data_IF_458337713290
#
_entry.id   IF_458337713290
#
_cell.length_a   1.000
_cell.length_b   1.000
_cell.length_c   1.000
_cell.angle_alpha   90.00
_cell.angle_beta   90.00
_cell.angle_gamma   90.00
#
_symmetry.space_group_name_H-M   'P 1'
#
loop_
_entity.id
_entity.type
_entity.pdbx_description
1 polymer ?
#
# COMPACT_ATOMS: atom_id res chain seq x y z
N UNK A 1 -45.91 4.51 24.88
CA UNK A 1 -44.52 4.36 25.37
C UNK A 1 -43.24 4.20 24.23
N UNK A 2 -43.89 3.68 23.22
CA UNK A 2 -42.80 3.61 21.83
C UNK A 2 -42.33 4.54 21.11
N UNK A 3 -43.13 6.05 20.61
CA UNK A 3 -42.90 7.50 20.55
C UNK A 3 -41.77 8.15 21.34
N UNK A 4 -41.73 8.18 22.54
CA UNK A 4 -40.68 8.58 23.44
C UNK A 4 -39.43 7.92 23.29
N UNK A 5 -39.44 6.79 22.92
CA UNK A 5 -37.96 5.66 22.80
C UNK A 5 -37.82 6.09 21.26
N UNK A 6 -38.06 6.56 20.17
CA UNK A 6 -37.78 6.96 19.13
C UNK A 6 -37.78 8.16 19.28
N UNK A 7 -37.75 9.33 19.78
CA UNK A 7 -37.57 10.73 19.66
C UNK A 7 -36.07 10.70 20.84
N UNK A 8 -35.90 9.54 21.67
CA UNK A 8 -34.43 9.48 22.60
C UNK A 8 -33.42 9.37 21.61
N UNK A 9 -34.23 8.17 20.57
CA UNK A 9 -32.76 7.33 19.74
C UNK A 9 -32.45 8.89 18.73
N UNK A 10 -33.48 9.64 18.11
CA UNK A 10 -33.53 10.67 17.42
C UNK A 10 -32.47 11.95 17.84
N UNK A 11 -32.83 12.07 19.05
CA UNK A 11 -32.41 12.98 20.01
C UNK A 11 -30.58 12.77 20.07
N UNK A 12 -30.12 11.42 20.57
CA UNK A 12 -29.16 10.91 20.83
C UNK A 12 -28.02 11.05 19.77
N UNK A 13 -28.81 10.68 18.22
CA UNK A 13 -28.40 10.48 17.20
C UNK A 13 -27.46 12.29 16.56
N UNK A 14 -29.13 13.09 16.97
CA UNK A 14 -28.19 14.40 16.79
C UNK A 14 -27.12 15.18 17.88
N UNK A 15 -26.84 14.68 18.80
CA UNK A 15 -25.93 14.80 20.01
C UNK A 15 -25.17 14.23 19.51
N UNK A 16 -24.78 13.38 18.93
CA UNK A 16 -23.50 12.69 18.10
C UNK A 16 -23.04 13.24 17.10
N UNK A 17 -23.71 13.31 16.61
CA UNK A 17 -23.27 14.35 15.32
C UNK A 17 -22.68 15.76 15.66
N UNK A 18 -22.68 16.49 16.92
CA UNK A 18 -22.51 17.66 16.81
C UNK A 18 -21.02 17.61 17.95
N UNK A 19 -20.64 16.69 17.97
CA UNK A 19 -18.87 16.49 19.24
C UNK A 19 -18.25 16.20 18.28
N UNK A 20 -17.68 16.84 17.03
CA UNK A 20 -16.73 16.25 15.72
C UNK A 20 -16.30 18.00 15.88
N UNK A 21 -15.80 18.54 16.42
CA UNK A 21 -15.07 19.71 16.82
C UNK A 21 -13.65 19.09 16.90
N UNK A 22 -13.46 19.54 15.56
CA UNK A 22 -11.57 19.20 15.34
C UNK A 22 -11.05 20.24 15.56
N UNK A 23 -10.48 20.45 17.16
CA UNK A 23 -9.77 21.52 17.46
C UNK A 23 -8.75 21.75 16.93
N UNK A 24 -8.11 22.00 15.60
CA UNK A 24 -7.07 22.25 15.02
C UNK A 24 -7.09 23.65 14.90
N UNK A 25 -6.70 24.64 16.41
CA UNK A 25 -7.09 25.99 16.05
C UNK A 25 -5.55 26.42 15.05
N UNK A 26 -5.83 27.00 13.94
CA UNK A 26 -4.68 27.43 12.64
C UNK A 26 -5.36 28.80 12.90
N UNK A 27 -4.67 29.78 13.43
CA UNK A 27 -5.45 31.18 13.40
C UNK A 27 -4.95 31.49 11.82
N UNK A 28 -5.41 31.62 11.16
CA UNK A 28 -5.76 32.11 9.38
C UNK A 28 -7.31 31.79 9.75
N UNK A 29 -8.32 32.81 9.44
CA UNK A 29 -9.85 33.08 8.93
C UNK A 29 -9.62 32.14 7.19
N UNK A 30 -9.57 31.07 6.96
CA UNK A 30 -9.78 30.65 6.00
C UNK A 30 -11.04 30.02 6.01
N UNK A 31 -11.68 30.74 4.56
CA UNK A 31 -12.73 30.44 4.71
C UNK A 31 -13.00 28.72 3.82
N UNK A 32 -14.48 28.32 4.23
CA UNK A 32 -14.90 26.80 3.69
C UNK A 32 -15.18 26.77 2.85
N UNK A 33 -14.21 25.71 1.85
CA UNK A 33 -13.84 25.86 0.38
C UNK A 33 -15.24 24.16 -0.20
N UNK A 34 -15.51 23.33 1.40
CA UNK A 34 -16.63 22.23 0.93
C UNK A 34 -17.30 21.91 2.72
N UNK A 35 -18.71 21.75 2.21
CA UNK A 35 -19.09 21.47 3.21
C UNK A 35 -19.88 19.67 3.06
N UNK A 36 -19.95 18.89 3.79
CA UNK A 36 -20.76 17.72 3.38
C UNK A 36 -21.32 17.73 4.55
N UNK A 37 -22.48 17.64 4.39
CA UNK A 37 -23.81 17.61 5.62
C UNK A 37 -23.84 18.40 6.68
N UNK A 38 -23.63 19.59 6.34
CA UNK A 38 -23.28 20.71 7.85
C UNK A 38 -21.50 20.74 7.71
N UNK A 39 -21.23 19.89 7.85
CA UNK A 39 -19.63 19.67 8.69
C UNK A 39 -18.77 20.26 7.47
N UNK A 40 -17.92 21.08 7.77
CA UNK A 40 -16.98 21.72 7.47
C UNK A 40 -15.71 20.83 6.89
N UNK A 41 -15.41 20.66 5.30
CA UNK A 41 -13.64 19.88 5.42
C UNK A 41 -12.60 21.13 5.19
N UNK A 42 -11.82 20.58 5.73
CA UNK A 42 -10.78 22.08 6.21
C UNK A 42 -9.85 22.27 4.47
N UNK A 43 -9.72 23.38 4.31
CA UNK A 43 -9.24 23.95 3.02
C UNK A 43 -7.96 23.15 2.37
N UNK A 44 -7.24 23.04 3.17
CA UNK A 44 -6.23 22.04 3.28
C UNK A 44 -6.34 20.33 3.07
N UNK A 45 -7.15 19.97 3.66
CA UNK A 45 -7.78 18.51 2.75
C UNK A 45 -8.88 18.49 1.77
N UNK A 46 -9.92 19.41 1.55
CA UNK A 46 -10.00 19.88 0.37
C UNK A 46 -8.70 20.65 -0.58
N UNK A 47 -8.04 21.29 -0.92
CA UNK A 47 -6.74 21.17 -1.65
C UNK A 47 -6.04 20.16 -2.24
N UNK A 48 -5.67 19.42 -0.76
CA UNK A 48 -5.11 18.02 -1.37
C UNK A 48 -5.89 17.15 -1.89
N UNK A 49 -7.20 17.00 -2.12
CA UNK A 49 -7.99 16.26 -2.99
C UNK A 49 -7.94 17.04 -4.09
N UNK A 50 -8.04 18.00 -4.32
CA UNK A 50 -8.04 18.93 -5.48
C UNK A 50 -6.58 18.50 -6.46
N UNK A 51 -5.62 18.38 -5.72
CA UNK A 51 -4.44 18.30 -6.32
C UNK A 51 -4.49 16.77 -6.61
N UNK A 52 -5.18 16.15 -6.05
CA UNK A 52 -5.07 14.48 -6.63
C UNK A 52 -5.69 14.63 -7.75
N UNK A 53 -7.25 15.41 -7.53
CA UNK A 53 -7.99 15.33 -9.20
C UNK A 53 -7.06 15.84 -10.39
N UNK A 54 -5.90 16.90 -10.17
CA UNK A 54 -4.97 17.11 -11.40
C UNK A 54 -4.08 15.91 -11.82
N UNK A 55 -4.02 15.26 -10.57
CA UNK A 55 -3.13 14.19 -11.03
C UNK A 55 -3.61 13.28 -11.93
N UNK A 56 -5.10 12.78 -11.36
CA UNK A 56 -5.49 11.72 -12.17
C UNK A 56 -6.29 12.53 -13.48
N UNK A 57 -6.70 13.68 -13.65
CA UNK A 57 -7.59 13.81 -14.48
C UNK A 57 -6.49 14.63 -15.94
N UNK A 58 -5.26 15.43 -15.15
CA UNK A 58 -4.67 16.57 -16.25
C UNK A 58 -4.85 17.62 -15.76
N UNK A 59 -3.49 18.67 -15.78
CA UNK A 59 -3.37 20.11 -15.24
C UNK A 59 -4.69 20.59 -16.19
N UNK A 60 -4.81 20.38 -17.69
CA UNK A 60 -5.47 20.95 -18.77
C UNK A 60 -7.19 20.45 -18.40
N UNK A 61 -7.25 19.68 -17.76
CA UNK A 61 -8.98 18.87 -17.49
C UNK A 61 -9.93 20.19 -16.95
N UNK A 62 -11.35 20.20 -17.82
CA UNK A 62 -12.00 20.88 -17.26
C UNK A 62 -12.33 21.76 -15.99
N UNK A 63 -12.07 22.41 -15.01
CA UNK A 63 -12.13 22.78 -13.35
C UNK A 63 -13.27 22.53 -13.10
N UNK A 64 -14.38 22.19 -13.80
CA UNK A 64 -15.65 21.57 -13.14
C UNK A 64 -15.38 20.14 -12.77
N UNK A 65 -14.77 19.32 -13.97
CA UNK A 65 -14.59 17.82 -13.75
C UNK A 65 -13.56 17.76 -12.80
N UNK A 66 -12.68 18.39 -12.44
CA UNK A 66 -11.63 19.03 -11.38
C UNK A 66 -11.89 18.53 -9.85
N UNK A 67 -13.24 19.92 -10.39
CA UNK A 67 -13.82 20.24 -8.26
C UNK A 67 -14.69 19.06 -8.36
N UNK A 68 -15.48 18.38 -9.23
CA UNK A 68 -16.72 17.29 -9.09
C UNK A 68 -15.61 15.78 -8.94
N UNK A 69 -14.25 15.69 -9.23
CA UNK A 69 -13.33 14.52 -9.01
C UNK A 69 -13.04 14.65 -7.58
N UNK A 70 -12.35 16.06 -7.02
CA UNK A 70 -12.25 16.17 -5.83
C UNK A 70 -13.33 16.04 -4.18
N UNK A 71 -14.49 16.47 -5.09
CA UNK A 71 -15.94 16.35 -4.33
C UNK A 71 -16.01 14.99 -3.89
N UNK A 72 -15.61 13.89 -5.09
CA UNK A 72 -15.97 12.73 -4.94
C UNK A 72 -14.92 11.84 -3.87
N UNK A 73 -13.66 12.48 -3.58
CA UNK A 73 -12.68 11.75 -2.55
C UNK A 73 -12.72 12.54 -1.27
N UNK A 74 -13.61 13.66 -0.89
CA UNK A 74 -14.15 14.33 -0.02
C UNK A 74 -15.19 13.94 0.68
N UNK A 75 -15.90 13.61 -0.52
CA UNK A 75 -17.71 12.28 0.24
C UNK A 75 -16.82 11.03 0.78
N UNK A 76 -15.73 10.57 -0.12
CA UNK A 76 -15.35 9.11 0.05
C UNK A 76 -14.66 9.28 1.19
N UNK A 77 -13.40 10.38 1.38
CA UNK A 77 -13.00 10.60 2.86
C UNK A 77 -13.73 10.83 3.84
N UNK A 78 -15.14 11.69 4.25
CA UNK A 78 -15.96 12.10 5.24
C UNK A 78 -16.69 10.28 5.39
N UNK A 79 -17.39 9.60 3.98
CA UNK A 79 -17.84 8.68 4.61
C UNK A 79 -17.25 7.48 5.23
N UNK A 80 -15.88 7.00 5.12
CA UNK A 80 -14.73 6.04 5.30
C UNK A 80 -14.87 6.65 7.07
N UNK A 81 -14.89 8.13 7.22
CA UNK A 81 -14.09 8.65 8.34
C UNK A 81 -15.44 7.83 9.50
N UNK A 82 -17.01 8.14 8.87
CA UNK A 82 -18.35 8.19 9.53
C UNK A 82 -18.51 6.79 9.83
N UNK A 83 -17.67 5.92 8.49
CA UNK A 83 -18.45 4.21 8.93
C UNK A 83 -17.80 4.31 9.99
N UNK A 84 -16.52 4.10 10.21
CA UNK A 84 -15.26 3.95 11.45
C UNK A 84 -15.57 4.28 12.45
N UNK A 85 -15.90 4.98 12.55
CA UNK A 85 -16.30 6.04 14.40
C UNK A 85 -17.69 5.49 14.14
N UNK A 86 -18.60 5.12 13.48
CA UNK A 86 -20.32 4.10 13.97
C UNK A 86 -20.01 2.96 13.97
N UNK A 87 -19.01 2.69 13.66
CA UNK A 87 -18.72 0.95 14.02
C UNK A 87 -17.67 0.74 14.93
N UNK A 88 -17.51 2.10 16.03
CA UNK A 88 -16.26 2.05 16.90
C UNK A 88 -15.09 1.80 16.90
N UNK A 89 -14.71 1.98 15.43
CA UNK A 89 -13.13 1.61 14.88
C UNK A 89 -12.29 2.68 15.41
N UNK A 90 -10.91 2.10 16.31
CA UNK A 90 -10.29 3.35 16.92
C UNK A 90 -8.75 2.78 16.08
N UNK A 91 -8.01 2.95 15.45
CA UNK A 91 -6.29 2.68 15.20
C UNK A 91 -5.66 2.20 16.77
N UNK A 92 -4.77 1.21 16.57
CA UNK A 92 -3.61 1.14 17.46
C UNK A 92 -2.74 1.88 17.43
N UNK A 93 -1.92 1.62 18.74
CA UNK A 93 -0.68 2.45 18.83
C UNK A 93 0.07 2.07 17.22
N UNK A 94 0.27 0.68 17.01
CA UNK A 94 1.13 0.59 15.84
C UNK A 94 0.74 1.03 14.94
N UNK A 95 -0.92 1.06 13.93
CA UNK A 95 -1.30 1.64 13.11
C UNK A 95 -1.14 3.14 13.25
N UNK A 96 -1.16 3.53 14.26
CA UNK A 96 -1.12 4.45 14.30
C UNK A 96 0.58 5.49 13.68
N UNK A 97 1.41 4.40 14.70
CA UNK A 97 2.73 4.77 14.28
C UNK A 97 2.72 4.92 12.91
N UNK A 98 2.41 3.55 12.01
CA UNK A 98 2.51 3.67 10.85
C UNK A 98 2.25 4.83 9.98
N UNK A 99 1.29 5.18 10.06
CA UNK A 99 0.52 6.34 9.34
C UNK A 99 1.51 7.95 9.95
N UNK A 100 2.24 8.04 10.90
CA UNK A 100 3.29 8.75 10.95
C UNK A 100 4.52 8.23 10.49
N UNK A 101 4.60 7.27 10.12
CA UNK A 101 5.93 6.65 9.04
C UNK A 101 5.41 7.36 7.50
N UNK A 102 4.34 7.06 7.48
CA UNK A 102 4.02 6.88 6.11
C UNK A 102 3.79 8.29 5.70
N UNK A 103 3.10 9.12 6.74
CA UNK A 103 2.94 10.79 6.46
C UNK A 103 4.98 11.28 6.32
N UNK A 104 5.47 10.93 7.14
CA UNK A 104 6.91 11.53 7.01
C UNK A 104 7.95 11.37 5.87
N UNK A 105 7.83 9.82 5.02
CA UNK A 105 8.04 9.84 4.04
C UNK A 105 7.51 10.02 3.26
N UNK A 106 6.63 10.57 2.83
CA UNK A 106 5.40 10.84 1.98
C UNK A 106 6.10 12.47 1.98
N UNK A 107 6.17 13.19 3.35
CA UNK A 107 6.74 14.90 3.18
C UNK A 107 7.74 14.69 2.76
N UNK A 108 8.84 13.77 3.13
CA UNK A 108 10.35 14.04 2.72
C UNK A 108 10.49 13.87 1.28
N UNK A 109 9.54 13.30 0.52
CA UNK A 109 9.48 13.37 -1.27
C UNK A 109 9.04 15.11 -1.82
N UNK A 110 7.46 15.25 -0.62
CA UNK A 110 6.45 16.36 -1.79
C UNK A 110 6.14 17.55 -0.63
N UNK A 111 7.28 18.11 0.75
CA UNK A 111 6.75 18.44 1.53
C UNK A 111 6.89 19.70 0.95
N UNK A 112 7.83 20.45 0.03
CA UNK A 112 8.07 21.23 -0.25
C UNK A 112 6.64 22.12 -1.41
N UNK A 113 6.44 20.94 -2.07
CA UNK A 113 5.36 21.05 -3.04
C UNK A 113 4.27 21.36 -2.31
N UNK A 114 3.78 20.35 -1.54
CA UNK A 114 2.73 20.85 -0.47
C UNK A 114 2.83 22.15 0.33
N UNK A 115 3.58 22.24 0.79
CA UNK A 115 3.67 23.94 1.88
C UNK A 115 2.61 24.67 0.77
N UNK A 116 3.44 25.06 -0.58
CA UNK A 116 3.52 26.26 -1.77
C UNK A 116 1.98 25.85 -1.80
N UNK A 117 1.17 24.63 -2.11
CA UNK A 117 -0.42 24.94 -2.09
C UNK A 117 -1.08 24.73 -1.19
N UNK A 118 -0.47 24.95 0.12
CA UNK A 118 -1.36 24.92 1.55
C UNK A 118 -1.76 23.73 2.41
N UNK A 119 -0.86 22.65 1.88
CA UNK A 119 -1.02 20.97 2.37
C UNK A 119 -0.15 21.04 3.91
N UNK A 120 -0.53 20.67 4.73
CA UNK A 120 0.71 20.36 5.93
C UNK A 120 0.46 19.08 6.29
N UNK A 121 1.52 18.53 6.69
CA UNK A 121 1.69 17.50 7.83
C UNK A 121 0.62 16.77 8.41
N UNK A 122 -0.25 17.72 9.29
CA UNK A 122 -0.79 17.46 9.57
C UNK A 122 -2.67 16.91 9.00
N UNK A 123 -2.65 17.89 7.50
CA UNK A 123 -3.78 17.48 6.25
C UNK A 123 -3.42 15.75 6.06
N UNK A 124 -2.08 15.11 5.55
CA UNK A 124 -1.95 14.15 5.35
C UNK A 124 -1.78 13.24 6.69
N UNK A 125 -1.47 13.43 7.85
CA UNK A 125 -2.10 12.56 8.90
C UNK A 125 -3.20 12.46 8.79
N UNK A 126 -4.53 13.20 8.38
CA UNK A 126 -5.97 12.80 8.26
C UNK A 126 -6.35 12.11 7.38
N UNK A 127 -5.53 12.25 5.97
CA UNK A 127 -5.99 11.49 4.74
C UNK A 127 -5.43 10.15 5.07
N UNK A 128 -4.35 9.54 5.64
CA UNK A 128 -3.49 8.41 5.80
C UNK A 128 -4.51 7.74 6.96
N UNK A 129 -4.85 8.41 7.91
CA UNK A 129 -5.82 7.93 9.12
C UNK A 129 -7.22 7.41 8.70
N UNK A 130 -7.80 8.08 7.32
CA UNK A 130 -8.88 7.77 6.67
C UNK A 130 -8.91 6.42 6.00
N UNK A 131 -7.30 6.18 5.62
CA UNK A 131 -6.88 5.12 4.90
C UNK A 131 -7.01 4.17 5.64
N UNK A 132 -6.36 4.26 6.52
CA UNK A 132 -6.48 3.37 7.61
C UNK A 132 -7.35 2.85 8.37
N UNK A 133 -8.46 3.93 8.17
CA UNK A 133 -9.85 3.33 9.11
C UNK A 133 -10.72 2.58 7.73
N UNK A 134 -10.04 2.59 6.31
CA UNK A 134 -10.95 1.88 5.64
C UNK A 134 -10.14 0.28 5.92
N UNK A 135 -9.08 0.21 5.79
CA UNK A 135 -8.16 -0.80 5.60
C UNK A 135 -9.11 -1.61 7.70
N UNK A 136 -9.29 -0.92 8.47
CA UNK A 136 -9.20 -1.53 9.31
C UNK A 136 -10.93 -1.78 9.61
N UNK A 137 -11.82 -0.94 8.48
CA UNK A 137 -13.13 -1.51 8.05
C UNK A 137 -13.17 -3.04 7.00
N UNK A 138 -12.21 -3.25 6.84
CA UNK A 138 -11.82 -4.37 5.06
C UNK A 138 -11.89 -5.80 6.46
N UNK A 139 -11.22 -4.84 7.34
CA UNK A 139 -10.38 -6.50 8.22
C UNK A 139 -11.70 -6.43 9.37
N UNK A 140 -12.57 -5.52 9.56
CA UNK A 140 -14.10 -5.42 10.77
C UNK A 140 -15.08 -6.37 9.90
N UNK A 141 -14.85 -6.01 9.02
CA UNK A 141 -16.00 -6.69 8.05
C UNK A 141 -15.48 -8.37 7.18
N UNK A 142 -14.89 -8.47 6.87
CA UNK A 142 -13.82 -9.49 5.91
C UNK A 142 -13.05 -10.35 6.88
N UNK A 143 -12.65 -10.13 7.88
CA UNK A 143 -11.61 -10.47 8.40
C UNK A 143 -12.14 -11.67 9.62
N UNK A 144 -11.22 -12.66 10.15
CA UNK A 144 -11.67 -13.44 11.26
C UNK A 144 -12.11 -12.89 12.25
N UNK A 145 -13.82 -13.88 12.48
CA UNK A 145 -14.66 -12.68 13.05
C UNK A 145 -16.01 -12.00 12.44
N UNK A 146 -15.44 -11.29 11.70
CA UNK A 146 -16.61 -10.16 10.69
C UNK A 146 -17.18 -11.09 10.42
N UNK A 147 -19.06 -10.32 10.65
CA UNK A 147 -20.11 -10.29 9.92
C UNK A 147 -19.53 -11.52 8.27
N UNK A 148 -19.03 -10.98 7.67
CA UNK A 148 -18.78 -11.08 6.11
C UNK A 148 -17.47 -12.38 5.93
N UNK A 149 -17.08 -12.88 7.13
CA UNK A 149 -15.75 -13.42 7.03
C UNK A 149 -15.68 -14.07 6.11
N UNK A 150 -13.99 -14.24 5.12
CA UNK A 150 -13.47 -14.79 3.68
C UNK A 150 -13.25 -16.41 5.07
N UNK A 151 -13.71 -17.43 3.73
CA UNK A 151 -12.84 -18.01 4.47
C UNK A 151 -11.25 -18.40 3.84
N UNK A 152 -10.99 -18.99 5.25
CA UNK A 152 -9.54 -19.16 5.12
C UNK A 152 -8.79 -19.87 4.21
N UNK A 153 -10.10 -21.12 3.27
CA UNK A 153 -9.44 -22.05 2.17
C UNK A 153 -9.32 -20.95 1.18
N UNK A 154 -10.49 -20.03 1.29
CA UNK A 154 -10.24 -18.87 -0.14
C UNK A 154 -8.93 -17.93 -0.15
N UNK A 155 -8.72 -17.44 1.04
CA UNK A 155 -7.36 -16.38 1.26
C UNK A 155 -6.87 -17.18 1.01
N UNK A 156 -6.28 -18.65 1.48
CA UNK A 156 -4.89 -19.54 0.97
C UNK A 156 -4.81 -19.97 -0.83
N UNK A 157 -6.16 -20.07 -1.08
CA UNK A 157 -6.10 -20.13 -2.60
C UNK A 157 -5.71 -18.70 -3.46
N UNK A 158 -6.00 -17.93 -2.70
CA UNK A 158 -5.04 -16.48 -3.13
C UNK A 158 -4.24 -16.41 -3.19
N UNK A 159 -3.74 -16.45 -1.94
CA UNK A 159 -2.45 -16.43 -1.56
C UNK A 159 -1.26 -17.46 -2.44
N UNK A 160 -1.80 -18.64 -2.90
CA UNK A 160 -1.02 -19.51 -3.75
C UNK A 160 -0.95 -19.23 -4.75
N UNK A 161 -2.15 -18.21 -5.50
CA UNK A 161 -2.14 -17.68 -6.84
C UNK A 161 -1.14 -16.39 -7.12
N UNK A 162 -1.17 -15.88 -6.27
CA UNK A 162 -0.52 -14.35 -5.97
C UNK A 162 1.07 -14.14 -5.42
N UNK A 163 1.72 -15.27 -4.79
CA UNK A 163 2.58 -15.25 -3.89
C UNK A 163 3.13 -16.24 -3.76
N UNK A 164 4.63 -16.78 -4.28
CA UNK A 164 5.67 -17.31 -3.60
C UNK A 164 6.76 -17.09 -2.58
N UNK A 165 6.98 -18.23 -2.13
CA UNK A 165 7.99 -17.73 -0.53
C UNK A 165 8.69 -19.14 -1.20
N UNK A 166 10.17 -18.61 -1.42
CA UNK A 166 11.48 -19.57 -1.37
C UNK A 166 12.68 -18.92 -0.91
N UNK A 167 13.59 -19.29 -0.70
CA UNK A 167 15.10 -18.98 -0.34
C UNK A 167 15.79 -18.75 -1.36
N UNK A 168 16.67 -17.74 -1.72
CA UNK A 168 17.34 -17.59 -2.67
C UNK A 168 18.72 -16.84 -2.12
N UNK A 169 19.79 -17.56 -2.92
CA UNK A 169 21.34 -16.85 -2.91
C UNK A 169 21.81 -16.62 -4.67
N UNK A 170 22.16 -15.55 -4.46
CA UNK A 170 22.16 -14.66 -5.96
C UNK A 170 23.57 -14.95 -5.95
N UNK A 171 23.54 -14.68 -7.59
CA UNK A 171 24.97 -14.98 -7.79
C UNK A 171 25.25 -13.76 -9.14
N UNK A 172 25.58 -12.69 -9.46
CA UNK A 172 26.01 -11.32 -10.28
C UNK A 172 26.84 -11.99 -11.51
N UNK A 173 26.40 -12.08 -13.07
CA UNK A 173 26.82 -12.41 -13.72
C UNK A 173 27.14 -10.75 -14.89
N UNK A 174 27.26 -9.87 -13.27
CA UNK A 174 27.87 -8.70 -13.89
C UNK A 174 28.67 -8.09 -13.05
N UNK A 175 29.32 -7.24 -13.55
CA UNK A 175 30.60 -6.05 -12.54
C UNK A 175 30.78 -4.76 -12.99
N UNK A 176 30.88 -4.11 -11.85
CA UNK A 176 31.50 -2.43 -12.28
C UNK A 176 32.73 -2.21 -12.87
N UNK A 177 32.93 -1.99 -13.93
CA UNK A 177 34.23 -1.99 -14.24
C UNK A 177 35.13 -0.38 -13.20
N UNK A 178 35.99 -0.13 -14.26
CA UNK A 178 37.05 1.11 -13.51
C UNK A 178 36.40 2.29 -13.98
N UNK A 179 35.60 2.44 -14.83
CA UNK A 179 34.98 3.73 -15.50
C UNK A 179 33.53 3.86 -14.28
N UNK A 180 33.15 2.74 -13.83
CA UNK A 180 31.69 3.11 -12.67
C UNK A 180 30.75 1.84 -13.83
N UNK A 181 30.69 1.93 -14.95
CA UNK A 181 29.76 0.49 -16.16
C UNK A 181 29.76 -0.25 -15.14
N UNK A 182 28.37 -0.89 -15.15
CA UNK A 182 27.76 -2.41 -15.41
C UNK A 182 28.54 -3.23 -16.75
N UNK A 183 29.00 -3.86 -16.55
CA UNK A 183 29.45 -4.81 -17.52
C UNK A 183 29.42 -6.25 -17.47
N UNK A 184 29.06 -7.19 -18.70
CA UNK A 184 29.03 -8.54 -18.00
C UNK A 184 30.72 -9.24 -18.02
N UNK A 185 30.38 -10.16 -16.43
CA UNK A 185 31.90 -11.33 -16.35
C UNK A 185 32.01 -12.04 -18.16
N UNK A 186 33.16 -12.06 -17.96
CA UNK A 186 34.09 -12.83 -18.84
C UNK A 186 32.90 -14.30 -19.18
N UNK A 187 32.91 -14.64 -20.47
CA UNK A 187 32.17 -16.25 -20.19
C UNK A 187 33.20 -17.41 -19.83
N UNK A 188 34.46 -16.97 -19.13
CA UNK A 188 34.83 -18.54 -18.41
C UNK A 188 34.78 -18.23 -17.06
N UNK A 189 34.60 -17.48 -16.62
CA UNK A 189 34.00 -16.28 -15.13
C UNK A 189 32.53 -17.18 -14.71
N UNK A 190 31.90 -16.86 -16.16
CA UNK A 190 30.26 -17.48 -16.10
C UNK A 190 30.01 -18.59 -15.73
N UNK A 191 31.00 -19.00 -16.70
CA UNK A 191 31.00 -20.44 -16.57
C UNK A 191 31.51 -21.48 -15.31
N UNK A 192 32.32 -21.04 -14.50
CA UNK A 192 32.83 -21.37 -13.49
C UNK A 192 31.83 -21.17 -12.50
N UNK A 193 31.28 -19.58 -12.11
CA UNK A 193 30.12 -19.15 -11.56
C UNK A 193 29.00 -19.98 -11.11
N UNK A 194 28.37 -20.82 -12.99
CA UNK A 194 27.58 -21.33 -13.11
C UNK A 194 27.53 -22.70 -12.73
N UNK A 195 28.77 -23.66 -12.72
CA UNK A 195 29.11 -24.51 -12.21
C UNK A 195 29.05 -24.66 -10.55
N UNK A 196 29.76 -23.69 -9.69
CA UNK A 196 29.12 -23.56 -8.42
C UNK A 196 27.91 -23.50 -8.29
N UNK A 197 27.04 -23.02 -8.79
CA UNK A 197 25.79 -22.89 -8.15
C UNK A 197 25.16 -24.58 -8.55
N UNK A 198 25.43 -24.97 -9.56
CA UNK A 198 24.78 -26.26 -9.55
C UNK A 198 25.46 -27.31 -8.86
N UNK A 199 26.53 -27.33 -8.52
CA UNK A 199 27.50 -27.98 -7.26
C UNK A 199 26.61 -27.83 -5.99
N UNK A 200 26.28 -26.54 -5.58
CA UNK A 200 25.58 -25.99 -4.63
C UNK A 200 24.53 -26.69 -4.46
N UNK A 201 23.72 -26.76 -5.79
CA UNK A 201 21.97 -27.44 -5.89
C UNK A 201 22.20 -28.95 -5.39
N UNK A 202 23.65 -29.26 -6.22
CA UNK A 202 23.75 -30.91 -5.62
C UNK A 202 23.25 -31.23 -4.64
N UNK A 203 24.79 -30.90 -3.66
CA UNK A 203 24.78 -30.63 -2.11
C UNK A 203 23.61 -30.63 -1.62
N UNK A 204 22.81 -29.67 -1.69
CA UNK A 204 21.59 -29.12 -1.03
C UNK A 204 20.68 -30.38 -1.71
N UNK A 205 20.77 -30.60 -2.41
CA UNK A 205 19.34 -31.62 -2.92
C UNK A 205 19.85 -33.28 -1.95
N UNK A 206 21.34 -33.36 -2.08
CA UNK A 206 21.31 -34.26 -1.31
C UNK A 206 21.82 -34.39 0.23
N UNK A 207 21.40 -33.33 0.45
CA UNK A 207 21.32 -33.59 2.31
C UNK A 207 22.55 -32.98 3.30
N UNK A 208 24.08 -33.02 1.80
CA UNK A 208 24.85 -32.28 2.73
C UNK A 208 25.45 -31.32 2.89
N UNK A 209 24.35 -30.31 2.40
CA UNK A 209 24.83 -28.81 3.03
C UNK A 209 23.21 -28.33 2.99
N UNK A 210 23.20 -26.98 4.17
CA UNK A 210 21.47 -26.04 4.06
C UNK A 210 22.31 -25.17 2.93
N UNK A 211 21.26 -24.12 2.90
CA UNK A 211 21.17 -22.73 1.87
C UNK A 211 22.08 -21.78 2.85
N UNK A 212 22.20 -21.96 3.98
CA UNK A 212 23.58 -21.02 4.68
C UNK A 212 24.77 -21.40 4.74
N UNK A 213 24.96 -22.92 4.67
CA UNK A 213 26.24 -23.61 4.12
C UNK A 213 26.37 -23.66 2.73
N UNK A 214 25.69 -23.48 1.61
CA UNK A 214 26.31 -23.28 0.33
C UNK A 214 26.10 -21.83 0.10
N UNK A 215 25.84 -20.59 0.84
CA UNK A 215 26.08 -19.30 0.96
C UNK A 215 27.40 -19.08 1.42
N UNK A 216 27.62 -19.83 2.78
CA UNK A 216 28.91 -19.38 3.50
C UNK A 216 30.14 -19.90 2.15
N UNK A 217 29.75 -21.38 1.33
CA UNK A 217 30.74 -22.08 0.52
C UNK A 217 31.24 -20.62 -0.45
N UNK A 218 29.94 -20.10 -0.86
CA UNK A 218 29.94 -18.82 -2.18
C UNK A 218 30.72 -18.09 -1.84
N UNK A 219 30.40 -17.37 -0.26
CA UNK A 219 31.76 -16.20 0.10
C UNK A 219 32.85 -16.43 0.17
N UNK A 220 33.22 -17.59 0.45
CA UNK A 220 34.97 -18.05 0.59
C UNK A 220 35.39 -18.54 -1.23
N UNK A 221 34.67 -19.00 -1.88
CA UNK A 221 35.02 -18.28 -3.08
C UNK A 221 35.32 -17.35 -3.88
N UNK A 222 34.86 -15.87 -2.80
CA UNK A 222 35.14 -14.43 -3.10
C UNK A 222 33.72 -14.13 -3.85
N UNK A 223 32.92 -14.57 -4.08
CA UNK A 223 31.58 -14.21 -4.05
C UNK A 223 31.10 -13.53 -2.95
N UNK A 224 29.83 -12.35 -2.89
CA UNK A 224 28.75 -12.50 -2.37
C UNK A 224 27.82 -13.87 -1.79
N UNK A 225 27.93 -14.11 -1.13
CA UNK A 225 26.97 -15.13 -0.81
C UNK A 225 26.16 -14.82 0.46
N UNK A 226 24.63 -14.71 0.34
CA UNK A 226 24.11 -14.73 1.45
C UNK A 226 22.44 -15.42 1.42
N UNK A 227 21.86 -15.80 2.51
CA UNK A 227 20.41 -16.43 1.96
C UNK A 227 19.28 -15.51 2.47
N UNK A 228 18.70 -15.18 1.36
CA UNK A 228 17.33 -14.37 1.52
C UNK A 228 16.15 -14.96 1.72
N UNK A 229 15.45 -15.19 2.67
CA UNK A 229 13.50 -15.53 2.13
C UNK A 229 12.76 -14.72 2.06
N UNK A 230 12.42 -14.49 0.44
CA UNK A 230 11.45 -13.91 -0.07
C UNK A 230 10.33 -14.80 -0.12
N UNK A 231 9.05 -13.50 -0.50
CA UNK A 231 7.51 -13.20 -0.33
C UNK A 231 7.63 -12.76 -1.53
N UNK A 232 7.76 -13.25 -3.00
CA UNK A 232 7.43 -12.65 -4.56
C UNK A 232 6.39 -12.72 -4.69
N UNK A 233 5.25 -11.57 -4.83
CA UNK A 233 4.36 -11.57 -5.67
C UNK A 233 4.28 -11.58 -6.81
N UNK A 234 3.60 -12.24 -8.13
CA UNK A 234 3.57 -12.10 -9.25
C UNK A 234 3.79 -10.88 -10.21
N UNK A 235 3.38 -9.77 -9.71
CA UNK A 235 3.58 -8.35 -10.45
C UNK A 235 4.50 -7.48 -9.61
N UNK A 236 5.29 -8.22 -8.87
CA UNK A 236 6.52 -7.79 -8.28
C UNK A 236 7.91 -7.70 -9.61
N UNK A 237 8.05 -5.98 -9.59
CA UNK A 237 9.03 -5.81 -10.74
C UNK A 237 10.73 -5.84 -10.07
N UNK A 238 10.61 -5.92 -8.73
CA UNK A 238 12.55 -5.98 -8.14
C UNK A 238 13.02 -7.03 -8.52
N UNK A 239 12.36 -8.25 -9.28
CA UNK A 239 12.94 -9.55 -9.86
C UNK A 239 13.37 -8.79 -11.67
N UNK A 240 13.91 -10.20 -12.15
CA UNK A 240 13.39 -10.09 -13.67
C UNK A 240 12.70 -10.60 -14.72
N UNK A 241 12.22 -9.84 -15.58
CA UNK A 241 10.47 -10.73 -16.03
C UNK A 241 10.39 -11.95 -15.67
N UNK A 242 9.49 -12.69 -15.66
CA UNK A 242 9.37 -14.04 -15.65
C UNK A 242 9.91 -14.92 -14.70
N UNK A 243 10.62 -14.32 -13.87
CA UNK A 243 11.40 -14.66 -12.32
C UNK A 243 10.03 -15.53 -11.54
N UNK A 244 9.06 -15.25 -11.52
CA UNK A 244 8.35 -15.60 -10.97
C UNK A 244 7.79 -17.22 -11.30
N UNK A 245 7.40 -16.97 -12.16
CA UNK A 245 7.02 -17.83 -12.99
C UNK A 245 7.92 -18.89 -13.08
N UNK A 246 9.16 -19.11 -13.03
CA UNK A 246 10.29 -19.77 -13.18
C UNK A 246 10.26 -20.92 -12.06
N UNK A 247 10.25 -19.60 -10.75
CA UNK A 247 10.64 -20.07 -9.36
C UNK A 247 8.90 -20.87 -8.58
N UNK A 248 7.89 -20.31 -9.69
CA UNK A 248 6.61 -21.09 -9.56
C UNK A 248 6.73 -22.64 -10.26
N UNK A 249 7.63 -22.82 -11.35
CA UNK A 249 7.63 -23.90 -11.26
C UNK A 249 8.48 -25.00 -11.05
N UNK A 250 9.71 -24.61 -10.08
CA UNK A 250 10.35 -25.73 -9.64
C UNK A 250 9.43 -26.34 -8.74
N UNK A 251 10.17 -27.60 -8.27
CA UNK A 251 9.40 -28.63 -7.28
C UNK A 251 9.95 -28.22 -6.03
N UNK A 252 8.71 -28.08 -5.37
CA UNK A 252 9.17 -27.66 -3.65
C UNK A 252 10.28 -28.58 -2.77
N UNK A 253 10.53 -27.90 -2.21
CA UNK A 253 11.67 -28.37 -0.99
C UNK A 253 13.04 -28.70 -2.09
N UNK A 254 13.16 -28.81 -3.48
CA UNK A 254 14.39 -28.48 -4.14
C UNK A 254 15.05 -27.95 -4.35
N UNK A 255 16.31 -27.41 -4.56
CA UNK A 255 17.25 -26.86 -4.74
C UNK A 255 17.40 -26.73 -5.96
N UNK A 256 17.10 -25.42 -6.96
CA UNK A 256 16.82 -24.85 -8.38
C UNK A 256 17.87 -24.06 -8.73
N UNK A 257 18.77 -24.21 -9.86
CA UNK A 257 19.51 -23.29 -10.36
C UNK A 257 18.47 -22.14 -11.42
N UNK A 258 18.56 -20.97 -11.09
CA UNK A 258 17.86 -20.16 -12.55
C UNK A 258 18.95 -19.18 -12.99
N UNK A 259 18.99 -19.13 -14.00
CA UNK A 259 19.35 -18.65 -14.86
C UNK A 259 18.69 -17.29 -15.26
N UNK A 260 19.48 -15.51 -15.03
CA UNK A 260 18.70 -14.47 -16.15
C UNK A 260 20.17 -14.33 -17.06
N UNK A 261 20.04 -12.50 -17.24
CA UNK A 261 21.06 -12.19 -18.08
C UNK A 261 22.21 -11.62 -17.35
N UNK A 262 21.56 -11.07 -16.23
CA UNK A 262 22.15 -10.50 -15.21
C UNK A 262 22.40 -11.54 -13.98
N UNK A 263 21.90 -12.35 -13.63
CA UNK A 263 22.08 -13.16 -12.59
C UNK A 263 22.00 -14.69 -12.68
N UNK A 264 22.31 -15.36 -11.74
CA UNK A 264 21.96 -16.62 -11.27
C UNK A 264 22.11 -16.77 -10.15
N UNK A 265 20.95 -18.10 -10.12
CA UNK A 265 20.16 -18.04 -8.20
C UNK A 265 20.14 -19.64 -8.32
N UNK A 266 20.30 -19.79 -6.71
CA UNK A 266 19.85 -20.70 -6.58
C UNK A 266 19.15 -21.06 -5.39
N UNK A 267 17.41 -21.14 -6.12
CA UNK A 267 16.48 -20.95 -5.56
C UNK A 267 15.77 -22.88 -4.96
N UNK A 268 15.28 -22.28 -3.46
CA UNK A 268 14.89 -23.42 -2.82
C UNK A 268 12.88 -22.73 -2.13
N UNK A 269 12.08 -23.52 -2.95
CA UNK A 269 11.22 -23.08 -2.72
C UNK A 269 10.19 -23.92 -2.05
N UNK A 270 9.96 -22.76 -0.91
CA UNK A 270 9.32 -23.10 0.27
C UNK A 270 7.49 -23.86 0.00
N UNK A 271 7.24 -24.32 1.24
CA UNK A 271 5.63 -24.59 1.27
C UNK A 271 4.91 -23.52 2.53
N UNK A 272 4.70 -22.49 1.65
CA UNK A 272 4.02 -21.54 3.03
C UNK A 272 2.55 -22.26 3.43
N UNK A 273 2.13 -22.54 4.52
CA UNK A 273 0.66 -22.95 4.77
C UNK A 273 -0.27 -21.73 5.30
N UNK A 274 -1.33 -22.20 5.67
CA UNK A 274 -2.08 -21.28 6.80
C UNK A 274 -1.67 -20.60 7.73
N UNK A 275 -0.51 -21.50 8.72
CA UNK A 275 0.14 -21.40 9.84
C UNK A 275 1.15 -20.49 9.59
N UNK A 276 1.81 -19.94 8.68
CA UNK A 276 2.76 -19.28 8.24
C UNK A 276 2.73 -18.24 8.74
N UNK A 277 3.74 -17.91 9.30
CA UNK A 277 4.34 -16.20 9.45
C UNK A 277 3.96 -15.18 7.86
N UNK A 278 4.07 -15.65 6.95
CA UNK A 278 4.19 -15.16 5.27
C UNK A 278 2.90 -15.03 4.97
N UNK A 279 1.98 -15.78 5.30
CA UNK A 279 0.42 -16.15 4.75
C UNK A 279 -0.07 -14.80 5.93
N UNK A 280 0.20 -15.18 6.62
CA UNK A 280 -0.42 -14.38 7.79
C UNK A 280 -0.10 -12.27 7.53
N UNK A 281 1.19 -12.19 7.38
CA UNK A 281 1.23 -11.03 7.32
C UNK A 281 0.87 -10.51 5.88
N UNK A 282 0.21 -11.56 4.77
CA UNK A 282 -0.55 -11.11 3.58
C UNK A 282 -1.92 -11.22 3.26
N UNK A 283 -2.29 -12.03 5.12
CA UNK A 283 -3.58 -11.66 4.89
C UNK A 283 -4.68 -10.80 4.53
N UNK A 284 -4.37 -9.21 5.36
CA UNK A 284 -5.28 -8.24 4.99
C UNK A 284 -5.14 -7.97 3.29
N UNK A 285 -4.11 -8.20 2.63
CA UNK A 285 -3.87 -7.96 1.23
C UNK A 285 -4.37 -8.92 0.22
N UNK A 286 -4.90 -9.80 1.01
CA UNK A 286 -5.99 -11.70 0.03
C UNK A 286 -7.13 -10.53 0.36
N UNK A 287 -7.32 -10.25 1.21
CA UNK A 287 -8.57 -9.88 1.85
C UNK A 287 -9.33 -8.52 0.54
N UNK A 288 -8.21 -7.86 0.94
CA UNK A 288 -8.38 -6.46 -0.34
C UNK A 288 -8.41 -7.10 -1.86
N UNK A 289 -7.85 -7.85 -2.16
CA UNK A 289 -7.90 -8.57 -3.77
C UNK A 289 -9.15 -9.29 -3.47
N UNK A 290 -9.49 -9.61 -2.61
CA UNK A 290 -10.98 -10.66 -3.25
C UNK A 290 -11.91 -9.80 -2.67
N UNK A 291 -12.49 -8.64 -2.10
CA UNK A 291 -13.81 -8.03 -1.76
C UNK A 291 -13.48 -6.21 -1.62
N UNK A 292 -12.03 -5.85 -1.74
CA UNK A 292 -11.81 -4.46 -2.41
C UNK A 292 -13.08 -3.69 -2.78
N UNK A 293 -13.12 -3.90 -3.74
CA UNK A 293 -14.50 -3.13 -4.65
C UNK A 293 -15.89 -3.60 -3.41
N UNK A 294 -16.12 -4.31 -2.41
CA UNK A 294 -17.55 -4.72 -1.79
C UNK A 294 -17.02 -3.53 -0.64
N UNK A 295 -16.01 -3.69 0.11
CA UNK A 295 -15.77 -2.55 0.98
C UNK A 295 -15.83 -0.90 0.67
N UNK A 296 -15.25 -0.41 -0.53
CA UNK A 296 -15.23 0.53 -1.46
C UNK A 296 -17.14 1.00 -1.38
N UNK A 297 -17.73 0.15 -2.16
CA UNK A 297 -19.80 0.07 -2.12
C UNK A 297 -20.13 0.00 -1.26
N UNK A 298 -19.46 -0.66 0.22
CA UNK A 298 -20.00 -0.42 1.33
C UNK A 298 -19.87 1.04 2.57
N UNK A 299 -18.74 1.37 1.75
CA UNK A 299 -18.19 3.16 2.38
C UNK A 299 -18.89 3.59 1.56
N UNK A 300 -19.53 3.76 0.18
CA UNK A 300 -20.15 4.33 -0.52
C UNK A 300 -21.69 4.86 -0.62
N UNK A 301 -22.04 3.24 0.15
CA UNK A 301 -23.86 3.36 0.89
C UNK A 301 -24.11 3.64 2.13
N UNK A 302 -22.87 3.41 2.55
CA UNK A 302 -22.88 4.16 4.56
C UNK A 302 -23.77 5.11 4.74
N UNK A 303 -23.78 6.10 3.87
CA UNK A 303 -24.08 7.56 4.23
C UNK A 303 -24.50 8.37 2.85
N UNK A 304 -25.79 8.82 3.19
CA UNK A 304 -26.42 10.26 2.25
C UNK A 304 -25.60 11.32 1.98
N UNK A 305 -24.74 11.46 1.80
CA UNK A 305 -24.69 13.19 1.87
C UNK A 305 -24.78 14.04 0.85
N UNK A 306 -24.88 15.45 1.08
CA UNK A 306 -25.49 16.37 0.42
C UNK A 306 -23.94 17.67 1.07
N UNK A 307 -23.62 17.98 -0.40
CA UNK A 307 -22.26 18.39 -0.57
C UNK A 307 -22.64 20.27 -1.20
N UNK A 308 -21.76 20.76 -0.61
CA UNK A 308 -21.98 22.43 -1.02
C UNK A 308 -20.23 22.43 -0.94
N UNK A 309 -20.17 23.47 -2.45
CA UNK A 309 -18.48 23.75 -2.65
C UNK A 309 -18.65 25.65 -2.59
N UNK A 310 -17.99 25.93 -1.98
CA UNK A 310 -17.53 27.68 -2.07
C UNK A 310 -16.52 27.66 -3.84
N UNK A 311 -17.08 28.22 -4.97
CA UNK A 311 -16.47 27.76 -6.10
C UNK A 311 -15.24 28.85 -6.18
N UNK A 312 -15.77 29.96 -5.28
CA UNK A 312 -14.34 30.94 -5.29
C UNK A 312 -13.25 30.59 -5.18
N UNK A 313 -13.59 30.08 -3.48
CA UNK A 313 -12.36 29.28 -2.90
C UNK A 313 -11.38 28.11 -3.66
N UNK A 314 -12.41 27.54 -4.08
CA UNK A 314 -11.87 26.37 -5.30
C UNK A 314 -11.05 26.64 -6.15
N UNK A 315 -11.63 27.80 -6.84
CA UNK A 315 -10.76 28.54 -8.12
C UNK A 315 -9.44 28.74 -7.58
N UNK A 316 -9.37 29.63 -6.82
CA UNK A 316 -8.09 30.52 -5.94
C UNK A 316 -7.32 28.74 -5.81
N UNK A 317 -7.49 27.66 -4.95
CA UNK A 317 -6.62 26.87 -4.78
C UNK A 317 -6.28 25.64 -6.32
N UNK A 318 -7.11 25.80 -6.68
CA UNK A 318 -6.95 25.23 -8.59
C UNK A 318 -5.92 26.00 -9.01
N UNK A 319 -5.90 27.69 -8.82
CA UNK A 319 -4.54 28.60 -9.18
C UNK A 319 -3.08 28.38 -8.87
N UNK A 320 -3.08 27.99 -7.60
CA UNK A 320 -2.01 27.84 -7.01
C UNK A 320 -1.55 26.19 -7.31
N UNK A 321 -1.76 24.99 -7.61
CA UNK A 321 -1.72 23.90 -8.47
C UNK A 321 -1.23 23.89 -9.37
N UNK A 322 -2.47 24.54 -10.03
CA UNK A 322 -1.88 24.60 -11.53
C UNK A 322 -0.82 25.80 -11.95
N UNK A 323 -0.06 26.84 -10.86
CA UNK A 323 0.92 27.41 -11.10
C UNK A 323 2.19 26.68 -11.14
N UNK A 324 1.99 25.98 -10.07
CA UNK A 324 3.17 24.94 -9.42
C UNK A 324 3.44 23.79 -10.42
N UNK A 325 2.37 23.45 -10.91
CA UNK A 325 2.48 21.79 -11.76
C UNK A 325 2.87 22.80 -13.42
N UNK A 326 2.55 23.96 -13.68
CA UNK A 326 2.84 24.91 -15.12
C UNK A 326 4.45 25.30 -14.88
N UNK A 327 4.65 25.15 -13.84
CA UNK A 327 6.22 25.96 -14.13
C UNK A 327 7.67 24.89 -14.01
N UNK A 328 6.77 23.74 -15.06
CA UNK A 328 8.23 22.66 -15.16
C UNK A 328 8.52 22.37 -16.72
#
# INVERSE_FOLDING_TARGET
>A
MKLRKILSIILAICCLVSTFIFSGCSLTDKGTAMEINGVEISDDVFTYFLDLAVVDLGVDAPLKSLKEKASSYAETYFKTNSLAHSQGITLSIAEKKAVSEKVNAHWGFYGEYYTKIGVTKETLTKIFTADSFREALLVHYYGTGGEEEIPLARLYAQFKTNYIVFQAITGYLTQTNLNGQTVKINETEKEALILKFQNMSAMVNAGEQNMEQAADFLAESGYQGSVQTVVLHKDDTSYPPGFFEKVKNTESRRATVIGTEEFIFLVLRGDADTKSTYFNEKRTEMIEIIVGDEIDNKIEKSLMVETKIDNSLANGYYSLIAKEKGDK
#
